data_IF_327248954542
#
_entry.id   IF_327248954542
#
_cell.length_a   1.000
_cell.length_b   1.000
_cell.length_c   1.000
_cell.angle_alpha   90.00
_cell.angle_beta   90.00
_cell.angle_gamma   90.00
#
_symmetry.space_group_name_H-M   'P 1'
#
loop_
_entity.id
_entity.type
_entity.pdbx_description
1 polymer ?
#
# COMPACT_ATOMS: atom_id res chain seq x y z
N UNK A 1 11.74 3.46 -19.19
CA UNK A 1 9.84 3.08 -18.79
C UNK A 1 8.93 3.71 -17.88
N UNK A 2 7.44 3.62 -17.99
CA UNK A 2 6.62 4.16 -17.24
C UNK A 2 7.08 3.87 -15.98
N UNK A 3 7.04 1.93 -16.22
CA UNK A 3 6.57 1.04 -14.63
C UNK A 3 8.04 1.21 -13.65
N UNK A 4 8.90 2.09 -13.97
CA UNK A 4 9.87 1.97 -13.14
C UNK A 4 9.88 3.35 -12.36
N UNK A 5 8.79 4.21 -12.52
CA UNK A 5 8.43 5.71 -11.36
C UNK A 5 7.45 5.53 -10.44
N UNK A 6 7.93 5.94 -9.24
CA UNK A 6 7.33 6.40 -8.26
C UNK A 6 6.06 7.07 -8.21
N UNK A 7 5.27 6.78 -7.86
CA UNK A 7 3.98 8.26 -8.07
C UNK A 7 3.37 8.57 -6.83
N UNK A 8 3.60 10.10 -7.25
CA UNK A 8 3.41 11.40 -5.65
C UNK A 8 1.81 10.91 -5.11
N UNK A 9 2.05 11.43 -3.99
CA UNK A 9 1.00 10.79 -2.89
C UNK A 9 -0.73 11.68 -3.73
N UNK A 10 -0.39 12.90 -4.09
CA UNK A 10 -1.31 14.01 -4.60
C UNK A 10 -1.96 12.84 -6.12
N UNK A 11 -1.15 12.47 -6.78
CA UNK A 11 -1.85 11.26 -7.76
C UNK A 11 -2.44 9.84 -7.39
N UNK A 12 -1.90 9.15 -6.13
CA UNK A 12 -2.32 8.47 -5.67
C UNK A 12 -3.79 8.69 -5.10
N UNK A 13 -3.76 9.71 -4.64
CA UNK A 13 -5.30 10.34 -3.85
C UNK A 13 -5.82 10.05 -4.98
N UNK A 14 -5.75 10.49 -6.45
CA UNK A 14 -6.52 10.45 -7.29
C UNK A 14 -6.78 8.84 -8.26
N UNK A 15 -5.98 8.46 -8.08
CA UNK A 15 -6.25 6.83 -8.34
C UNK A 15 -6.76 6.03 -7.20
N UNK A 16 -6.52 6.27 -6.18
CA UNK A 16 -6.77 5.52 -5.14
C UNK A 16 -8.68 5.70 -4.57
N UNK A 17 -9.09 6.98 -5.44
CA UNK A 17 -10.54 7.28 -5.48
C UNK A 17 -11.11 7.21 -3.94
N UNK A 18 -12.11 6.57 -3.46
CA UNK A 18 -12.87 6.32 -2.16
C UNK A 18 -12.41 5.22 -1.23
N UNK A 19 -12.15 5.76 0.02
CA UNK A 19 -11.82 4.49 0.90
C UNK A 19 -12.97 4.68 2.07
N UNK A 20 -14.38 3.55 1.97
CA UNK A 20 -15.27 4.28 3.21
C UNK A 20 -16.28 5.17 2.66
N UNK A 21 -16.69 5.62 1.57
CA UNK A 21 -17.31 6.98 1.27
C UNK A 21 -16.11 8.39 1.57
N UNK A 22 -14.86 8.16 1.88
CA UNK A 22 -13.61 9.24 2.67
C UNK A 22 -12.89 9.58 0.80
N UNK A 23 -13.07 10.31 0.56
CA UNK A 23 -11.79 10.62 -0.94
C UNK A 23 -10.40 10.59 -0.01
N UNK A 24 -9.89 9.91 -0.79
CA UNK A 24 -8.36 9.92 -0.17
C UNK A 24 -7.46 11.20 -0.28
N UNK A 25 -7.92 12.08 -1.13
CA UNK A 25 -7.31 13.57 -1.05
C UNK A 25 -8.02 14.10 0.16
N UNK A 26 -8.89 14.27 0.75
CA UNK A 26 -9.52 14.85 1.92
C UNK A 26 -8.95 14.44 3.37
N UNK A 27 -8.08 13.53 3.19
CA UNK A 27 -7.54 13.11 4.25
C UNK A 27 -6.30 14.04 4.47
N UNK A 28 -5.98 14.64 3.99
CA UNK A 28 -4.91 16.53 4.27
C UNK A 28 -3.69 15.70 4.08
N UNK A 29 -3.24 14.44 3.23
CA UNK A 29 -1.92 14.21 3.50
C UNK A 29 -1.07 14.66 2.10
N UNK A 30 0.43 14.96 1.61
CA UNK A 30 0.89 15.31 1.24
C UNK A 30 2.42 14.67 1.14
N UNK A 31 2.82 14.12 0.11
CA UNK A 31 3.92 13.47 0.24
C UNK A 31 4.49 12.46 -1.07
N UNK A 32 4.77 11.19 -0.95
CA UNK A 32 4.76 10.24 -2.00
C UNK A 32 4.32 9.17 -1.62
N UNK A 33 4.14 7.94 -2.30
CA UNK A 33 4.03 6.59 -1.97
C UNK A 33 5.00 5.80 -3.54
N UNK A 34 5.65 4.82 -2.80
CA UNK A 34 6.09 3.65 -3.99
C UNK A 34 5.53 2.93 -4.11
N UNK A 35 5.71 2.59 -5.52
CA UNK A 35 4.49 1.88 -6.18
C UNK A 35 5.21 1.76 -7.65
N UNK A 36 4.22 0.50 -8.33
CA UNK A 36 5.05 0.34 -9.43
C UNK A 36 3.78 -0.21 -10.08
N UNK A 37 3.93 -0.69 -11.54
CA UNK A 37 2.94 -1.62 -11.87
C UNK A 37 3.20 -3.07 -12.52
N UNK A 38 2.94 -3.89 -11.53
CA UNK A 38 3.34 -5.47 -12.24
C UNK A 38 2.88 -6.40 -13.01
N UNK A 39 3.93 -7.32 -13.57
CA UNK A 39 3.52 -7.91 -14.40
C UNK A 39 2.46 -8.59 -14.99
N UNK A 40 1.14 -8.52 -13.76
CA UNK A 40 -0.28 -9.20 -14.12
C UNK A 40 -1.11 -7.42 -14.12
N UNK A 41 -0.70 -6.76 -14.63
CA UNK A 41 -0.79 -4.90 -14.97
C UNK A 41 -1.72 -4.53 -13.73
N UNK A 42 -1.26 -5.04 -12.86
CA UNK A 42 -2.16 -4.26 -11.30
C UNK A 42 -0.68 -3.09 -10.84
N UNK A 43 -1.66 -2.11 -10.40
CA UNK A 43 -0.52 -1.44 -9.29
C UNK A 43 -0.13 -2.10 -7.92
N UNK A 44 0.65 -1.72 -7.57
CA UNK A 44 1.39 -2.33 -6.40
C UNK A 44 1.86 -1.07 -5.57
N UNK A 45 1.65 -1.76 -4.18
CA UNK A 45 2.03 0.24 -3.30
C UNK A 45 2.70 -0.31 -2.03
N UNK A 46 3.82 0.13 -1.84
CA UNK A 46 4.47 0.02 -0.29
C UNK A 46 3.56 0.11 0.91
N UNK A 47 3.32 -0.71 1.59
CA UNK A 47 2.57 -1.23 2.25
C UNK A 47 2.45 -0.04 3.23
N UNK A 48 3.46 0.43 3.91
CA UNK A 48 3.67 1.45 5.21
C UNK A 48 3.41 2.65 4.66
N UNK A 49 3.35 3.36 3.23
CA UNK A 49 3.08 4.37 3.01
C UNK A 49 1.34 4.64 3.13
N UNK A 50 0.86 3.43 2.38
CA UNK A 50 -0.76 3.40 2.68
C UNK A 50 -1.14 3.31 4.48
N UNK A 51 0.04 2.98 4.63
CA UNK A 51 -0.47 3.12 6.72
C UNK A 51 -0.44 4.48 6.87
N UNK A 52 0.14 5.34 6.44
CA UNK A 52 0.61 6.71 6.41
C UNK A 52 -0.11 7.55 5.97
N UNK A 53 -0.74 7.46 4.38
CA UNK A 53 -1.83 7.41 3.56
C UNK A 53 -3.46 7.70 4.44
N UNK A 54 -3.49 6.46 5.19
CA UNK A 54 -4.88 6.12 5.41
C UNK A 54 -4.64 6.40 7.11
N UNK A 55 -3.75 7.10 7.70
CA UNK A 55 -3.81 7.50 9.28
C UNK A 55 -4.58 9.02 9.45
N UNK A 56 -5.54 9.12 10.54
CA UNK A 56 -6.09 10.07 10.49
C UNK A 56 -7.78 9.77 10.23
N UNK A 57 -7.90 8.93 9.26
CA UNK A 57 -9.10 7.96 8.60
C UNK A 57 -9.36 6.92 9.69
N UNK A 58 -11.03 6.82 9.42
CA UNK A 58 -11.59 5.61 9.96
C UNK A 58 -10.98 4.39 9.88
N UNK A 59 -10.52 4.10 8.50
CA UNK A 59 -9.66 3.12 8.19
C UNK A 59 -8.46 2.92 8.09
N UNK A 60 -7.48 3.93 9.11
CA UNK A 60 -6.61 3.89 9.84
C UNK A 60 -5.85 2.87 10.25
N UNK A 61 -4.96 2.10 10.04
CA UNK A 61 -4.40 0.84 10.80
C UNK A 61 -2.57 1.61 10.99
N UNK A 62 -1.91 0.48 11.99
CA UNK A 62 -0.19 0.58 12.19
C UNK A 62 0.17 -0.70 11.83
N UNK A 63 1.46 -0.66 11.60
CA UNK A 63 2.16 -1.57 10.62
C UNK A 63 3.14 -2.07 11.41
N UNK A 64 3.68 -3.38 11.87
CA UNK A 64 4.81 -3.46 12.89
C UNK A 64 5.38 -5.08 12.72
N UNK A 65 5.86 -5.72 13.30
CA UNK A 65 6.54 -6.88 13.06
C UNK A 65 6.64 -7.50 14.41
N UNK A 66 6.14 -8.45 14.13
CA UNK A 66 5.65 -9.23 15.49
C UNK A 66 5.95 -10.78 15.34
N UNK A 67 6.50 -11.82 15.84
CA UNK A 67 6.85 -13.23 15.54
C UNK A 67 7.56 -13.81 13.72
N UNK A 68 7.98 -12.53 13.87
CA UNK A 68 8.81 -13.02 12.08
C UNK A 68 7.93 -12.87 11.08
N UNK A 69 6.61 -11.95 11.37
CA UNK A 69 5.96 -11.59 9.96
C UNK A 69 5.07 -10.25 10.61
N UNK A 70 4.85 -9.39 9.22
CA UNK A 70 3.80 -8.58 9.47
C UNK A 70 3.20 -8.30 10.44
N UNK A 71 2.58 -7.32 11.06
CA UNK A 71 1.44 -7.52 12.18
C UNK A 71 0.52 -6.03 11.54
N UNK A 72 -0.48 -6.09 11.79
CA UNK A 72 -1.47 -5.14 11.11
C UNK A 72 -2.61 -5.37 12.33
N UNK A 73 -2.52 -4.14 13.00
CA UNK A 73 -3.50 -3.72 14.08
C UNK A 73 -4.67 -2.47 13.57
N UNK A 74 -6.07 -2.75 13.50
CA UNK A 74 -6.72 -1.90 12.67
C UNK A 74 -7.19 -1.24 13.72
N UNK A 75 -7.82 0.22 13.60
CA UNK A 75 -8.04 1.47 13.96
C UNK A 75 -6.96 1.66 15.11
N UNK A 76 -6.14 1.81 14.31
CA UNK A 76 -4.98 2.05 15.19
C UNK A 76 -4.24 3.07 14.44
N UNK A 77 -3.48 4.62 14.77
CA UNK A 77 -2.89 5.35 14.65
C UNK A 77 -1.61 4.38 14.30
N UNK A 78 -1.07 4.99 12.51
CA UNK A 78 0.68 4.62 12.39
C UNK A 78 1.35 5.32 12.99
N UNK A 79 2.07 4.95 13.98
CA UNK A 79 3.59 5.42 14.24
C UNK A 79 4.78 5.46 13.82
N UNK A 80 5.01 4.39 12.64
CA UNK A 80 6.10 4.31 12.12
C UNK A 80 6.08 5.31 10.96
N UNK A 81 7.59 5.20 10.07
CA UNK A 81 7.97 6.78 9.61
C UNK A 81 7.74 6.68 8.30
N UNK A 82 7.78 7.87 7.77
CA UNK A 82 7.84 7.71 5.92
C UNK A 82 8.65 7.23 5.33
N UNK A 83 9.07 6.79 4.65
CA UNK A 83 10.33 6.44 4.09
C UNK A 83 10.51 7.01 3.15
N UNK A 84 11.81 7.14 2.64
CA UNK A 84 12.29 7.64 1.33
C UNK A 84 11.71 7.04 0.16
N UNK A 85 11.18 7.30 -0.90
CA UNK A 85 11.03 6.64 -2.19
C UNK A 85 12.61 6.05 -2.74
N UNK A 86 12.09 5.38 -3.28
CA UNK A 86 13.00 4.28 -3.84
C UNK A 86 13.99 5.16 -5.13
N UNK A 87 15.23 5.73 -5.61
CA UNK A 87 15.52 6.39 -7.12
C UNK A 87 14.76 5.57 -8.02
N UNK A 88 14.37 4.33 -7.98
CA UNK A 88 13.78 3.49 -9.09
C UNK A 88 13.48 1.85 -8.77
N UNK A 89 12.37 1.66 -9.21
CA UNK A 89 12.30 0.28 -9.32
C UNK A 89 12.93 -0.97 -10.22
N UNK A 90 13.91 -1.51 -9.83
CA UNK A 90 14.43 -2.45 -10.93
C UNK A 90 13.22 -3.38 -11.96
N UNK A 91 13.26 -3.34 -13.14
CA UNK A 91 12.48 -4.17 -13.85
C UNK A 91 12.22 -5.77 -13.03
N UNK A 92 13.29 -6.26 -12.80
CA UNK A 92 13.57 -7.49 -11.77
C UNK A 92 12.53 -7.52 -11.27
N UNK A 93 12.06 -6.50 -9.94
CA UNK A 93 10.65 -6.57 -9.46
C UNK A 93 9.53 -6.23 -10.04
N UNK A 94 9.75 -5.41 -11.09
CA UNK A 94 8.42 -5.14 -11.70
C UNK A 94 7.93 -6.85 -12.33
N UNK A 95 8.85 -7.44 -12.55
CA UNK A 95 8.10 -8.33 -13.39
C UNK A 95 8.05 -9.86 -12.54
N UNK A 96 8.42 -9.46 -11.34
CA UNK A 96 8.59 -10.88 -9.82
C UNK A 96 6.78 -10.81 -9.55
N UNK A 97 6.76 -12.10 -9.87
CA UNK A 97 5.58 -13.20 -9.36
C UNK A 97 5.41 -12.59 -8.45
N UNK A 98 4.11 -12.15 -7.49
CA UNK A 98 3.73 -12.13 -6.25
C UNK A 98 3.93 -13.41 -5.15
N UNK A 99 4.51 -13.45 -4.48
CA UNK A 99 4.51 -14.46 -3.54
C UNK A 99 3.41 -14.12 -2.63
N UNK A 100 2.90 -15.17 -1.88
CA UNK A 100 2.07 -15.53 -0.79
C UNK A 100 2.87 -15.08 0.87
N UNK A 101 2.01 -13.61 1.47
CA UNK A 101 2.79 -13.81 2.82
C UNK A 101 1.77 -13.94 3.74
N UNK A 102 2.27 -14.50 5.12
CA UNK A 102 1.02 -14.51 5.90
C UNK A 102 1.06 -12.96 6.88
N UNK A 103 0.36 -12.53 6.85
CA UNK A 103 -0.03 -11.44 7.77
C UNK A 103 -0.88 -10.90 8.89
N UNK A 104 -0.36 -10.91 10.21
CA UNK A 104 -1.70 -11.19 11.19
C UNK A 104 -1.80 -10.13 11.64
N UNK A 105 -3.52 -9.94 11.32
CA UNK A 105 -4.08 -8.88 11.36
C UNK A 105 -5.10 -8.79 12.68
N UNK A 106 -5.04 -8.15 13.55
CA UNK A 106 -6.07 -8.05 14.92
C UNK A 106 -5.43 -9.37 15.76
N UNK A 107 -4.58 -10.22 15.08
CA UNK A 107 -4.21 -11.34 15.65
C UNK A 107 -4.83 -12.65 14.76
N UNK A 108 -5.41 -12.50 14.06
CA UNK A 108 -5.62 -13.57 13.10
C UNK A 108 -4.83 -13.62 11.37
N UNK A 109 -4.32 -14.53 10.95
CA UNK A 109 -3.40 -14.44 10.80
C UNK A 109 -4.14 -14.71 8.84
N UNK A 110 -3.91 -13.87 8.19
CA UNK A 110 -4.50 -13.83 6.81
C UNK A 110 -3.19 -13.76 5.60
N UNK A 111 -3.46 -14.47 4.59
CA UNK A 111 -2.55 -15.12 3.47
C UNK A 111 -2.79 -13.97 2.20
N UNK A 112 -1.76 -12.99 1.90
CA UNK A 112 -2.13 -12.48 0.58
C UNK A 112 -1.04 -12.12 -0.25
N UNK A 113 -1.16 -11.92 -1.27
CA UNK A 113 0.04 -11.98 -2.66
C UNK A 113 1.16 -10.27 -2.03
N UNK A 114 1.99 -10.76 -2.39
CA UNK A 114 3.15 -9.54 -2.22
C UNK A 114 4.61 -9.62 -2.57
N UNK A 115 4.71 -8.58 -3.24
CA UNK A 115 6.21 -8.59 -4.12
C UNK A 115 6.78 -7.60 -2.93
N UNK A 116 8.31 -8.29 -2.48
CA UNK A 116 9.37 -8.03 -1.23
C UNK A 116 10.38 -6.78 -2.16
N UNK A 117 10.58 -5.60 -2.14
CA UNK A 117 11.09 -5.08 -2.21
C UNK A 117 12.20 -4.20 -1.77
N UNK A 118 13.51 -4.47 -1.35
CA UNK A 118 14.23 -3.54 -0.38
C UNK A 118 13.73 -3.60 1.22
N UNK A 119 13.56 -4.96 1.56
CA UNK A 119 13.11 -4.48 2.94
C UNK A 119 11.71 -4.42 2.89
N UNK A 120 10.53 -3.47 1.58
CA UNK A 120 9.57 -3.19 2.03
C UNK A 120 8.35 -4.29 1.37
N UNK A 121 7.27 -4.44 1.86
CA UNK A 121 6.19 -5.14 1.05
C UNK A 121 5.46 -4.33 0.15
N UNK A 122 4.91 -4.81 -1.36
CA UNK A 122 4.22 -3.50 -2.16
C UNK A 122 3.01 -5.02 -2.07
N UNK A 123 1.82 -4.29 -2.19
CA UNK A 123 0.61 -4.97 -2.37
C UNK A 123 -0.20 -4.60 -3.21
N UNK A 124 -1.22 -5.07 -4.10
CA UNK A 124 -2.36 -4.08 -4.70
C UNK A 124 -3.31 -3.93 -3.51
N UNK A 125 -4.24 -2.79 -4.53
CA UNK A 125 -5.66 -1.96 -3.16
C UNK A 125 -6.23 -3.20 -2.96
N UNK A 126 -6.72 -4.64 -3.78
CA UNK A 126 -7.48 -5.21 -3.27
C UNK A 126 -6.46 -6.44 -2.58
N UNK A 127 -5.13 -6.34 -2.62
CA UNK A 127 -4.96 -7.09 -1.32
C UNK A 127 -5.29 -6.48 -0.13
N UNK A 128 -4.58 -4.94 -0.38
CA UNK A 128 -5.04 -4.50 1.14
C UNK A 128 -6.02 -4.46 1.35
N UNK A 129 -7.32 -4.23 0.77
CA UNK A 129 -8.50 -4.15 1.03
C UNK A 129 -9.31 -6.15 1.82
N UNK A 130 -8.20 -6.76 1.27
CA UNK A 130 -8.29 -8.18 1.96
C UNK A 130 -7.71 -7.81 3.35
N UNK A 131 -6.82 -7.80 3.50
CA UNK A 131 -5.97 -7.47 4.77
C UNK A 131 -6.85 -6.71 5.76
N UNK A 132 -7.65 -5.33 5.18
CA UNK A 132 -8.35 -4.78 6.26
C UNK A 132 -9.57 -4.49 6.53
N UNK A 133 -10.65 -5.71 5.73
CA UNK A 133 -11.83 -5.81 5.60
C UNK A 133 -12.41 -4.59 4.90
N UNK A 134 -12.03 -3.71 4.16
CA UNK A 134 -12.57 -2.29 3.22
C UNK A 134 -12.82 -2.47 1.52
N UNK A 135 -13.14 -1.66 1.19
CA UNK A 135 -13.15 -1.35 -0.35
C UNK A 135 -12.61 -0.53 -1.37
N UNK A 136 -11.37 -0.19 -0.68
CA UNK A 136 -10.65 0.88 -1.64
C UNK A 136 -10.58 0.44 -2.66
N UNK A 137 -10.91 1.22 -3.90
CA UNK A 137 -11.47 1.43 -5.60
C UNK A 137 -10.16 2.09 -6.09
N UNK A 138 -9.27 1.89 -7.10
CA UNK A 138 -8.05 2.84 -7.63
C UNK A 138 -9.21 3.85 -8.87
N UNK A 139 -9.19 4.77 -9.20
CA UNK A 139 -10.02 5.37 -9.74
C UNK A 139 -9.00 5.92 -10.71
N UNK A 140 -9.07 5.79 -12.11
CA UNK A 140 -8.02 6.34 -13.42
C UNK A 140 -8.50 8.00 -12.89
N UNK A 141 -6.76 8.46 -13.22
CA UNK A 141 -6.53 9.58 -13.32
C UNK A 141 -7.22 10.52 -14.68
N UNK A 142 -8.40 11.05 -14.74
CA UNK A 142 -8.59 12.00 -16.18
C UNK A 142 -7.11 12.74 -16.86
N UNK A 143 -7.01 11.78 -18.30
CA UNK A 143 -6.21 12.88 -18.69
C UNK A 143 -6.15 14.04 -19.03
#
# INVERSE_FOLDING_TARGET
SPYSQSLNLDTYSEVLGMVDNVKVSDLDKTGTAASFVGADGAPYFRMRDLAYTFNGSKNQFNVSWADGKVAITTSTAYDGELFPLPVRIPAAVQEQIPADITVSVDGTDITVPAILFDGHYYLTVDGMNALLGTNATIQEKAA
#
